data_IF_335227605858
#
_entry.id   IF_335227605858
#
_cell.length_a   1.000
_cell.length_b   1.000
_cell.length_c   1.000
_cell.angle_alpha   90.00
_cell.angle_beta   90.00
_cell.angle_gamma   90.00
#
_symmetry.space_group_name_H-M   'P 1'
#
loop_
_entity.id
_entity.type
_entity.pdbx_description
1 polymer ?
#
# COMPACT_ATOMS: atom_id res chain seq x y z
N UNK A 1 -7.74 14.51 9.13
CA UNK A 1 -7.28 13.30 9.48
C UNK A 1 -8.19 12.71 10.63
N UNK A 2 -8.32 11.46 9.69
CA UNK A 2 -9.85 10.79 10.26
C UNK A 2 -8.80 9.59 11.37
N UNK A 3 -8.63 9.40 12.72
CA UNK A 3 -8.51 8.28 13.61
C UNK A 3 -8.54 6.80 12.08
N UNK A 4 -7.95 6.40 11.97
CA UNK A 4 -8.02 5.11 11.16
C UNK A 4 -7.27 3.74 11.82
N UNK A 5 -8.17 2.77 12.14
CA UNK A 5 -7.41 2.07 13.02
C UNK A 5 -6.73 0.73 12.60
N UNK A 6 -6.04 1.04 10.68
CA UNK A 6 -5.52 -0.08 10.35
C UNK A 6 -4.51 0.41 9.40
N UNK A 7 -3.27 -0.10 9.06
CA UNK A 7 -2.14 0.40 8.21
C UNK A 7 -2.94 0.41 6.97
N UNK A 8 -1.99 0.97 5.85
CA UNK A 8 -2.19 1.13 4.58
C UNK A 8 -0.42 1.66 4.06
N UNK A 9 -0.24 1.48 2.70
CA UNK A 9 1.06 1.44 2.24
C UNK A 9 0.92 1.78 0.72
N UNK A 10 2.32 2.90 0.86
CA UNK A 10 3.10 2.82 -0.60
C UNK A 10 3.94 1.70 -0.73
N UNK A 11 4.07 1.38 -2.10
CA UNK A 11 5.07 0.15 -1.98
C UNK A 11 6.02 0.85 -4.00
N UNK A 12 6.79 0.57 -3.75
CA UNK A 12 7.46 0.97 -5.01
C UNK A 12 8.07 -0.73 -5.52
N UNK A 13 7.22 -1.57 -6.51
CA UNK A 13 7.73 -2.79 -6.91
C UNK A 13 9.21 -2.81 -8.12
N UNK A 14 9.92 -3.84 -7.76
CA UNK A 14 10.73 -4.09 -8.80
C UNK A 14 10.16 -4.49 -9.92
N UNK A 15 10.32 -4.01 -11.23
CA UNK A 15 9.54 -4.36 -12.35
C UNK A 15 10.26 -5.98 -12.87
N UNK A 16 11.13 -6.54 -12.72
CA UNK A 16 11.73 -7.94 -12.64
C UNK A 16 11.10 -8.47 -12.08
N UNK A 17 10.62 -8.57 -10.59
CA UNK A 17 9.93 -9.46 -9.47
C UNK A 17 8.39 -9.45 -9.56
N UNK A 18 7.89 -8.32 -10.77
CA UNK A 18 6.64 -8.24 -11.33
C UNK A 18 6.20 -8.78 -12.50
N UNK A 19 7.22 -8.82 -13.64
CA UNK A 19 6.48 -9.47 -14.65
C UNK A 19 6.56 -11.00 -14.44
N UNK A 20 6.96 -11.78 -13.77
CA UNK A 20 6.76 -13.33 -13.52
C UNK A 20 4.90 -13.54 -12.78
N UNK A 21 4.85 -12.29 -11.83
CA UNK A 21 3.69 -12.43 -11.58
C UNK A 21 2.60 -11.74 -12.41
N UNK A 22 2.98 -10.95 -13.27
CA UNK A 22 1.97 -9.88 -14.09
C UNK A 22 1.50 -11.53 -14.68
N UNK A 23 2.56 -12.56 -15.65
CA UNK A 23 2.43 -13.88 -16.36
C UNK A 23 1.65 -14.22 -16.10
N UNK A 24 1.68 -14.57 -14.75
CA UNK A 24 0.97 -15.73 -13.69
C UNK A 24 -0.47 -15.31 -13.52
N UNK A 25 -0.61 -14.16 -13.69
CA UNK A 25 -2.00 -13.47 -13.62
C UNK A 25 -2.81 -13.21 -14.64
N UNK A 26 -1.63 -13.46 -16.34
CA UNK A 26 -2.50 -13.24 -17.39
C UNK A 26 -2.63 -11.63 -17.69
N UNK A 27 -1.71 -10.78 -16.59
CA UNK A 27 -2.24 -9.24 -16.96
C UNK A 27 -1.45 -8.67 -18.12
N UNK A 28 -1.70 -8.74 -19.24
CA UNK A 28 -0.75 -7.93 -19.99
C UNK A 28 -0.40 -6.04 -19.93
N UNK A 29 0.55 -5.74 -20.71
CA UNK A 29 0.49 -4.12 -20.45
C UNK A 29 2.20 -4.12 -20.33
N UNK A 30 2.36 -2.66 -19.96
CA UNK A 30 3.61 -2.63 -19.21
C UNK A 30 3.70 -2.24 -17.60
N UNK A 31 4.62 -1.90 -17.37
CA UNK A 31 4.98 -1.94 -15.59
C UNK A 31 4.14 -1.00 -15.07
N UNK A 32 3.15 0.10 -15.37
CA UNK A 32 2.42 0.96 -15.24
C UNK A 32 1.10 0.16 -15.35
N UNK A 33 0.68 -0.34 -16.12
CA UNK A 33 -0.12 -0.80 -16.29
C UNK A 33 -0.70 -2.48 -15.42
N UNK A 34 0.57 -3.04 -15.11
CA UNK A 34 0.58 -3.59 -13.75
C UNK A 34 0.93 -3.07 -12.77
N UNK A 35 1.09 -2.51 -12.12
CA UNK A 35 1.20 -1.29 -11.13
C UNK A 35 -0.56 -0.92 -10.79
N UNK A 36 -1.30 -0.50 -11.85
CA UNK A 36 -2.66 -0.23 -11.74
C UNK A 36 -3.93 -1.04 -11.14
N UNK A 37 -3.43 -2.43 -12.18
CA UNK A 37 -4.12 -3.65 -11.95
C UNK A 37 -4.59 -4.24 -10.68
N UNK A 38 -5.94 -4.17 -10.26
CA UNK A 38 -6.17 -4.93 -9.05
C UNK A 38 -5.51 -6.04 -9.01
N UNK A 39 -5.69 -7.38 -10.07
CA UNK A 39 -5.39 -8.48 -9.66
C UNK A 39 -3.98 -8.32 -9.07
N UNK A 40 -2.96 -7.54 -9.80
CA UNK A 40 -1.30 -7.65 -8.53
C UNK A 40 -1.56 -7.08 -7.43
N UNK A 41 -2.51 -5.82 -7.39
CA UNK A 41 -2.64 -5.45 -5.83
C UNK A 41 -3.19 -6.62 -5.03
N UNK A 42 -4.21 -7.26 -5.70
CA UNK A 42 -4.78 -8.41 -4.67
C UNK A 42 -3.24 -9.53 -4.03
N UNK A 43 -3.07 -9.94 -5.46
CA UNK A 43 -2.30 -11.06 -5.24
C UNK A 43 -0.73 -10.19 -4.26
N UNK A 44 -0.27 -9.23 -4.33
CA UNK A 44 0.44 -8.80 -3.16
C UNK A 44 0.28 -8.10 -2.12
N UNK A 45 -0.77 -8.25 -1.59
CA UNK A 45 -1.67 -8.13 -0.64
C UNK A 45 -1.69 -9.23 0.12
N UNK A 46 -2.25 -10.56 -0.55
CA UNK A 46 -2.41 -11.84 0.00
C UNK A 46 -0.89 -11.92 -0.33
N UNK A 47 0.10 -12.34 -0.40
CA UNK A 47 1.58 -12.51 -0.25
C UNK A 47 2.25 -11.89 1.06
N UNK A 48 1.77 -10.47 1.49
CA UNK A 48 2.13 -9.86 2.64
C UNK A 48 1.50 -10.22 3.59
N UNK A 49 -0.14 -10.88 3.32
CA UNK A 49 -0.63 -11.02 4.49
C UNK A 49 -0.26 -12.54 5.31
N UNK A 50 0.08 -13.38 3.90
CA UNK A 50 0.71 -14.68 4.40
C UNK A 50 2.29 -14.48 4.74
N UNK A 51 3.11 -13.87 4.29
CA UNK A 51 4.04 -13.76 4.96
C UNK A 51 3.97 -13.02 6.63
N UNK A 52 3.39 -11.75 6.86
CA UNK A 52 2.97 -11.39 8.24
C UNK A 52 2.26 -12.49 8.66
N UNK A 53 1.47 -13.10 8.60
CA UNK A 53 0.86 -14.16 9.38
C UNK A 53 1.86 -15.49 9.63
N UNK A 54 3.33 -15.68 8.75
CA UNK A 54 3.75 -17.28 9.23
C UNK A 54 5.04 -16.35 10.17
N UNK A 55 5.25 -15.01 10.40
CA UNK A 55 6.00 -14.06 11.40
C UNK A 55 5.31 -14.24 12.29
N UNK A 56 4.67 -14.34 12.67
CA UNK A 56 3.95 -14.20 14.08
C UNK A 56 3.02 -12.28 13.85
N UNK A 57 2.84 -11.57 12.96
CA UNK A 57 2.48 -10.73 13.37
C UNK A 57 1.06 -10.47 13.12
N UNK A 58 0.75 -9.23 14.28
CA UNK A 58 -0.49 -9.24 15.04
C UNK A 58 -1.71 -8.46 13.51
N UNK A 59 -3.00 -9.14 13.54
CA UNK A 59 -3.58 -8.35 12.31
C UNK A 59 -3.67 -6.89 12.14
N UNK A 60 -3.63 -6.39 13.23
CA UNK A 60 -2.93 -4.67 13.14
C UNK A 60 -1.97 -4.08 13.09
N UNK A 61 -0.31 -5.15 13.16
CA UNK A 61 0.29 -4.83 12.08
C UNK A 61 0.38 -5.38 10.49
N UNK A 62 -0.54 -5.53 10.24
CA UNK A 62 -0.73 -6.27 8.41
C UNK A 62 -1.24 -4.63 7.48
N UNK A 63 -0.75 -4.59 6.73
CA UNK A 63 -1.26 -3.60 5.91
C UNK A 63 -2.15 -4.65 5.43
N UNK A 64 -3.51 -3.70 5.05
CA UNK A 64 -4.81 -3.37 4.60
C UNK A 64 -5.08 -3.07 3.43
N UNK A 65 -4.60 -2.26 2.71
CA UNK A 65 -4.34 -1.34 1.31
C UNK A 65 -2.98 -1.16 1.01
N UNK A 66 -2.71 -1.07 -0.50
CA UNK A 66 -1.61 -1.09 -1.32
C UNK A 66 -2.21 0.29 -2.27
N UNK A 67 -1.00 1.06 -2.26
CA UNK A 67 -0.53 1.71 -3.49
C UNK A 67 0.68 1.56 -4.10
N UNK A 68 0.62 0.63 -5.48
CA UNK A 68 2.11 0.36 -6.24
C UNK A 68 2.45 1.55 -7.21
N UNK A 69 3.96 2.27 -6.72
CA UNK A 69 4.13 3.39 -7.05
C UNK A 69 5.05 3.16 -8.07
N UNK A 70 5.13 3.48 -9.49
CA UNK A 70 6.22 2.86 -10.50
C UNK A 70 7.65 4.24 -10.67
N UNK A 71 7.60 4.88 -9.66
CA UNK A 71 8.54 5.95 -9.58
C UNK A 71 9.69 5.68 -8.45
N UNK A 72 10.44 5.15 -8.73
CA UNK A 72 11.43 4.92 -7.66
C UNK A 72 11.86 6.21 -6.23
N UNK A 73 11.67 6.09 -4.99
CA UNK A 73 12.37 7.14 -4.04
C UNK A 73 13.34 7.36 -4.07
N UNK A 74 14.26 8.79 -4.69
CA UNK A 74 14.92 9.35 -5.09
C UNK A 74 15.79 10.29 -4.14
N UNK A 75 16.92 10.58 -4.16
CA UNK A 75 17.34 12.04 -3.62
C UNK A 75 16.76 13.14 -4.66
N UNK A 76 16.47 12.81 -5.51
CA UNK A 76 16.27 13.63 -6.90
C UNK A 76 14.40 13.67 -6.86
N UNK A 77 13.64 13.03 -6.24
CA UNK A 77 12.56 13.33 -6.39
C UNK A 77 12.13 13.80 -4.80
N UNK A 78 13.28 13.99 -3.91
CA UNK A 78 13.25 14.63 -2.76
C UNK A 78 12.84 13.68 -1.65
N UNK A 79 12.23 12.40 -1.98
CA UNK A 79 11.69 11.34 -1.56
C UNK A 79 12.87 10.95 0.02
N UNK A 80 13.87 10.48 -0.86
CA UNK A 80 15.21 10.46 0.20
C UNK A 80 16.36 11.33 0.89
N UNK A 81 17.05 11.12 1.68
CA UNK A 81 18.04 11.69 1.94
C UNK A 81 19.28 11.18 1.45
N UNK A 82 20.10 11.91 1.32
CA UNK A 82 21.66 11.41 0.48
C UNK A 82 22.46 10.21 1.01
N UNK A 83 21.54 10.02 2.22
CA UNK A 83 21.94 8.38 3.17
C UNK A 83 20.97 7.40 3.23
N UNK A 84 20.04 7.15 1.52
CA UNK A 84 19.14 6.33 1.02
C UNK A 84 18.25 6.25 2.17
N UNK A 85 17.77 7.21 3.15
CA UNK A 85 16.80 6.64 4.14
C UNK A 85 15.37 7.86 3.33
N UNK A 86 14.48 7.15 3.80
CA UNK A 86 13.30 8.11 3.27
C UNK A 86 12.82 8.94 4.08
N UNK A 87 12.65 10.30 3.30
CA UNK A 87 12.40 11.29 3.99
C UNK A 87 10.46 11.51 4.17
N UNK A 88 10.19 11.09 5.51
CA UNK A 88 8.82 10.32 5.91
C UNK A 88 8.10 11.26 5.88
N UNK A 89 8.46 13.09 6.43
CA UNK A 89 7.59 14.23 6.10
C UNK A 89 7.00 14.19 4.47
N UNK A 90 8.24 14.33 4.10
CA UNK A 90 8.03 14.52 2.52
C UNK A 90 7.07 13.56 1.97
N UNK A 91 7.36 12.11 1.66
CA UNK A 91 6.66 11.18 1.42
C UNK A 91 5.21 11.80 2.19
N UNK A 92 4.86 11.60 2.75
CA UNK A 92 3.16 12.16 3.56
C UNK A 92 2.80 13.29 2.67
N UNK A 93 3.31 14.42 2.33
CA UNK A 93 3.29 15.21 1.80
C UNK A 93 2.68 14.61 0.07
N UNK A 94 3.59 13.93 -0.38
CA UNK A 94 3.63 13.61 -1.73
C UNK A 94 2.73 12.82 -2.31
N UNK A 95 2.13 11.58 -1.23
CA UNK A 95 1.60 10.57 -1.32
C UNK A 95 0.09 11.19 -0.37
N UNK A 96 0.30 12.05 0.46
CA UNK A 96 -1.34 12.39 0.97
C UNK A 96 -2.71 11.99 0.54
N UNK A 97 -3.07 12.05 -0.80
CA UNK A 97 -4.36 12.32 -1.50
C UNK A 97 -4.16 10.72 -1.84
N UNK A 98 -3.52 10.56 -2.19
CA UNK A 98 -3.45 8.36 -2.54
C UNK A 98 -3.17 7.61 -1.03
N UNK A 99 -2.81 8.00 -0.14
CA UNK A 99 -3.10 7.49 1.33
C UNK A 99 -5.02 7.96 1.96
N UNK A 100 -5.29 8.77 1.12
CA UNK A 100 -6.55 8.72 1.79
C UNK A 100 -7.56 8.48 1.19
N UNK A 101 -7.54 8.17 -0.31
CA UNK A 101 -8.10 7.01 -1.06
C UNK A 101 -8.12 5.82 -0.62
N UNK A 102 -6.99 5.16 -0.24
CA UNK A 102 -6.96 3.62 0.14
C UNK A 102 -7.62 3.79 1.77
N UNK A 103 -7.53 4.94 2.73
CA UNK A 103 -8.17 4.80 3.41
C UNK A 103 -9.84 4.69 3.53
N UNK A 104 -9.96 5.46 2.36
CA UNK A 104 -11.41 5.37 2.37
C UNK A 104 -12.04 4.39 1.38
N UNK A 105 -11.24 3.58 0.49
CA UNK A 105 -11.59 2.64 -0.19
C UNK A 105 -11.82 1.26 0.49
N UNK A 106 -11.02 1.47 1.92
CA UNK A 106 -10.57 0.16 2.82
C UNK A 106 -11.71 -0.15 3.56
N UNK A 107 -12.62 0.86 3.98
CA UNK A 107 -13.86 1.13 4.88
C UNK A 107 -13.66 1.21 6.11
N UNK A 108 -13.72 1.45 6.22
CA UNK A 108 -13.48 2.02 7.84
C UNK A 108 -14.79 2.81 8.22
N UNK A 109 -15.69 2.05 8.18
CA UNK A 109 -17.40 2.00 8.63
C UNK A 109 -16.93 1.52 10.08
N UNK A 110 -16.49 2.69 11.42
CA UNK A 110 -16.29 2.66 12.73
C UNK A 110 -17.90 1.71 12.76
N UNK A 111 -17.43 0.11 13.66
CA UNK A 111 -18.59 -0.21 13.82
C UNK A 111 -19.21 0.80 15.60
N UNK A 112 -19.60 1.99 15.12
CA UNK A 112 -19.97 2.47 16.41
C UNK A 112 -21.56 2.03 15.94
N UNK A 113 -21.58 1.06 16.77
CA UNK A 113 -23.31 0.99 17.54
C UNK A 113 -23.21 2.02 18.46
N UNK A 114 -24.25 2.99 17.85
CA UNK A 114 -25.40 3.56 18.10
C UNK A 114 -25.70 3.23 19.75
N UNK A 115 -24.97 2.85 20.73
CA UNK A 115 -25.64 1.97 21.53
C UNK A 115 -26.41 3.69 22.30
N UNK A 116 -27.60 3.55 22.15
CA UNK A 116 -28.20 4.73 22.69
C UNK A 116 -28.42 4.12 24.82
N UNK A 117 -27.84 5.37 25.21
CA UNK A 117 -28.12 6.00 26.49
C UNK A 117 -28.52 6.76 26.20
N UNK A 118 -29.86 7.23 26.27
CA UNK A 118 -30.58 6.42 28.14
C UNK A 118 -31.99 6.59 27.29
#
# INVERSE_FOLDING_TARGET
MTNMLFLVAIIVPEETALAPLAATLKVAGSFADWCSSPAIVDAILADIKRVSKAQGLLGFEIVRAVHLETEPFSVENDLMTPTFKLKRHQAKVVYSARLDALYAASGDVVAGKQVMQH
#
